data_IF_035239249390
#
_entry.id   IF_035239249390
#
_cell.length_a   1.000
_cell.length_b   1.000
_cell.length_c   1.000
_cell.angle_alpha   90.00
_cell.angle_beta   90.00
_cell.angle_gamma   90.00
#
_symmetry.space_group_name_H-M   'P 1'
#
loop_
_entity.id
_entity.type
_entity.pdbx_description
1 polymer ?
#
# COMPACT_ATOMS: atom_id res chain seq x y z
N UNK A 1 2.33 -7.97 15.95
CA UNK A 1 1.71 -8.37 14.40
C UNK A 1 1.78 -7.87 13.60
N UNK A 2 3.08 -7.67 12.40
CA UNK A 2 2.63 -6.97 11.59
C UNK A 2 1.14 -7.08 11.01
N UNK A 3 1.19 -5.97 10.45
CA UNK A 3 -0.31 -5.62 10.63
C UNK A 3 -0.90 -5.10 9.12
N UNK A 4 -1.41 -5.43 8.27
CA UNK A 4 -1.56 -5.16 6.61
C UNK A 4 -1.06 -6.53 5.93
N UNK A 5 -0.83 -6.36 4.42
CA UNK A 5 -0.69 -7.24 3.62
C UNK A 5 0.83 -7.58 3.57
N UNK A 6 1.99 -6.36 3.53
CA UNK A 6 3.56 -6.39 3.20
C UNK A 6 3.63 -7.98 3.11
N UNK A 7 3.66 -8.36 4.00
CA UNK A 7 3.71 -10.25 3.96
C UNK A 7 2.93 -10.81 3.05
N UNK A 8 1.86 -10.62 2.94
CA UNK A 8 0.71 -11.81 2.37
C UNK A 8 0.17 -11.43 1.10
N UNK A 9 0.69 -9.99 0.77
CA UNK A 9 0.12 -9.74 -0.90
C UNK A 9 0.31 -10.93 -1.82
N UNK A 10 -0.65 -10.62 -2.66
CA UNK A 10 -0.95 -11.44 -3.79
C UNK A 10 -0.05 -10.87 -4.72
N UNK A 11 0.32 -9.66 -5.24
CA UNK A 11 1.34 -8.76 -5.77
C UNK A 11 2.04 -7.82 -5.33
N UNK A 12 3.25 -7.22 -5.50
CA UNK A 12 3.43 -5.74 -5.22
C UNK A 12 4.25 -4.83 -6.46
N UNK A 13 3.58 -3.78 -6.42
CA UNK A 13 4.74 -2.75 -7.53
C UNK A 13 5.70 -2.35 -6.72
N UNK A 14 6.50 -1.85 -7.85
CA UNK A 14 7.89 -1.30 -7.17
C UNK A 14 7.38 0.35 -6.99
N UNK A 15 7.82 1.21 -6.16
CA UNK A 15 7.31 2.52 -5.67
C UNK A 15 7.50 3.72 -6.89
N UNK A 16 8.73 3.63 -7.75
CA UNK A 16 8.59 3.82 -9.04
C UNK A 16 8.19 3.50 -10.83
N UNK A 17 7.28 2.21 -10.46
CA UNK A 17 6.67 2.06 -11.53
C UNK A 17 5.02 2.13 -10.82
N UNK A 18 4.63 2.72 -9.59
CA UNK A 18 3.49 3.00 -9.28
C UNK A 18 2.81 4.06 -9.42
N UNK A 19 3.79 5.34 -10.15
CA UNK A 19 3.97 6.79 -10.28
C UNK A 19 2.33 7.25 -10.83
N UNK A 20 1.39 6.14 -11.76
CA UNK A 20 0.27 6.76 -12.52
C UNK A 20 -0.77 6.42 -10.91
N UNK A 21 -0.20 6.47 -9.74
CA UNK A 21 -1.30 6.45 -8.31
C UNK A 21 -0.86 7.37 -7.95
N UNK A 22 0.17 8.53 -8.38
CA UNK A 22 0.56 9.57 -7.64
C UNK A 22 0.57 10.54 -8.40
N UNK A 23 -0.43 11.71 -7.62
CA UNK A 23 -0.79 12.41 -6.58
C UNK A 23 -2.52 11.36 -6.20
N UNK A 24 -2.46 10.84 -5.54
CA UNK A 24 -3.71 10.13 -5.05
C UNK A 24 -4.78 10.86 -4.79
N UNK A 25 -4.54 12.33 -4.70
CA UNK A 25 -5.93 13.31 -4.70
C UNK A 25 -6.19 13.47 -5.82
N UNK A 26 -5.70 13.15 -7.19
CA UNK A 26 -5.76 14.07 -8.56
C UNK A 26 -6.15 12.56 -9.29
N UNK A 27 -6.44 11.59 -8.29
CA UNK A 27 -6.95 9.96 -8.70
C UNK A 27 -8.75 9.77 -9.14
N UNK A 28 -8.95 9.92 -10.51
CA UNK A 28 -10.28 9.96 -11.28
C UNK A 28 -10.41 7.94 -10.52
N UNK A 29 -10.35 7.71 -9.19
CA UNK A 29 -10.73 6.82 -8.56
C UNK A 29 -11.84 7.23 -7.08
N UNK A 30 -12.00 5.86 -6.65
CA UNK A 30 -12.34 6.25 -5.22
C UNK A 30 -10.88 5.46 -4.17
N UNK A 31 -10.87 6.43 -3.38
CA UNK A 31 -9.48 6.53 -2.56
C UNK A 31 -9.97 6.81 -1.33
N UNK A 32 -9.97 5.87 -0.95
CA UNK A 32 -10.31 5.58 1.00
C UNK A 32 -8.95 5.88 1.85
N UNK A 33 -8.59 6.36 2.47
CA UNK A 33 -7.72 6.97 3.89
C UNK A 33 -7.83 6.87 4.94
N UNK A 34 -7.04 6.49 5.66
CA UNK A 34 -6.97 6.31 7.36
C UNK A 34 -7.43 5.06 7.66
N UNK A 35 -8.81 5.39 8.48
CA UNK A 35 -9.87 4.15 9.12
C UNK A 35 -10.67 3.32 7.86
N UNK A 36 -10.81 4.19 6.89
CA UNK A 36 -11.41 3.72 5.78
C UNK A 36 -10.49 2.41 4.99
N UNK A 37 -9.44 2.95 4.72
CA UNK A 37 -8.24 2.16 4.17
C UNK A 37 -8.29 1.14 5.14
N UNK A 38 -8.27 1.17 6.46
CA UNK A 38 -7.59 0.03 7.32
C UNK A 38 -9.03 -1.12 7.44
N UNK A 39 -10.35 -0.83 7.64
CA UNK A 39 -11.22 -1.25 7.05
C UNK A 39 -11.30 -2.05 5.95
N UNK A 40 -11.29 -1.72 4.86
CA UNK A 40 -11.01 -2.03 3.29
C UNK A 40 -10.18 -3.23 3.69
N UNK A 41 -8.44 -3.10 3.95
CA UNK A 41 -7.48 -3.85 4.17
C UNK A 41 -8.20 -4.90 4.89
N UNK A 42 -8.97 -4.98 6.58
CA UNK A 42 -8.50 -6.31 7.28
C UNK A 42 -9.50 -7.06 6.49
N UNK A 43 -10.86 -6.14 5.81
CA UNK A 43 -11.84 -7.18 5.28
C UNK A 43 -11.22 -7.69 3.43
N UNK A 44 -10.02 -7.55 3.71
CA UNK A 44 -9.72 -8.21 1.72
C UNK A 44 -8.73 -9.45 2.53
N UNK A 45 -8.70 -10.47 1.58
CA UNK A 45 -7.51 -11.37 1.69
C UNK A 45 -6.26 -10.56 1.28
N UNK A 46 -5.03 -10.81 1.80
CA UNK A 46 -3.94 -10.38 1.49
C UNK A 46 -3.67 -11.17 -0.02
N UNK A 47 -3.89 -12.25 -0.58
CA UNK A 47 -3.94 -12.59 -2.52
C UNK A 47 -4.35 -11.85 -2.99
N UNK A 48 -5.37 -10.81 -2.76
CA UNK A 48 -6.32 -9.88 -3.37
C UNK A 48 -5.75 -8.87 -3.43
N UNK A 49 -4.58 -8.43 -2.58
CA UNK A 49 -4.15 -7.05 -2.37
C UNK A 49 -2.93 -6.87 -3.23
N UNK A 50 -2.65 -5.72 -4.11
CA UNK A 50 -1.66 -4.83 -4.60
C UNK A 50 -0.65 -4.24 -3.56
N UNK A 51 0.25 -4.61 -3.46
CA UNK A 51 0.97 -3.07 -2.02
C UNK A 51 2.36 -2.41 -3.26
N UNK A 52 2.19 -1.39 -3.03
CA UNK A 52 3.41 -0.27 -2.97
C UNK A 52 4.36 -0.54 -2.71
N UNK A 53 5.73 -1.40 -3.19
CA UNK A 53 6.80 -1.79 -2.35
C UNK A 53 7.68 -0.40 -2.19
N UNK A 54 8.58 -0.35 -1.75
CA UNK A 54 10.03 0.29 -1.72
C UNK A 54 10.97 0.14 -2.83
N UNK A 55 11.68 0.99 -3.36
CA UNK A 55 13.14 -0.03 -3.74
C UNK A 55 14.42 0.88 -3.26
N UNK A 56 13.71 1.68 -2.15
CA UNK A 56 14.84 1.99 -1.68
C UNK A 56 14.92 2.62 -0.15
N UNK A 57 15.50 3.28 0.36
CA UNK A 57 15.14 3.73 1.83
C UNK A 57 14.72 5.00 1.65
N UNK A 58 14.94 6.21 0.50
CA UNK A 58 14.19 7.01 0.27
C UNK A 58 13.05 6.49 0.41
N UNK A 59 12.44 6.22 -1.06
CA UNK A 59 10.93 5.49 -1.37
C UNK A 59 10.04 4.65 -0.17
N UNK A 60 11.11 3.96 0.74
CA UNK A 60 10.43 3.42 2.30
C UNK A 60 10.26 4.51 3.33
N UNK A 61 10.73 5.63 3.30
CA UNK A 61 10.43 6.35 4.09
C UNK A 61 8.96 7.24 3.56
N UNK A 62 9.73 7.77 2.34
CA UNK A 62 8.28 8.22 1.24
C UNK A 62 6.74 7.61 1.84
N UNK A 63 6.77 6.63 1.29
CA UNK A 63 5.47 5.37 2.18
C UNK A 63 5.13 5.17 3.44
N UNK A 64 6.38 5.26 3.89
CA UNK A 64 6.08 5.75 5.51
C UNK A 64 5.37 6.82 6.16
N UNK A 65 5.64 7.89 5.29
CA UNK A 65 5.01 9.15 5.70
C UNK A 65 3.65 9.20 5.03
N UNK A 66 3.49 8.68 3.85
CA UNK A 66 2.20 8.45 2.97
C UNK A 66 1.06 8.38 4.08
N UNK A 67 0.09 8.97 4.12
CA UNK A 67 -1.20 8.11 4.84
C UNK A 67 -1.74 6.67 3.84
N UNK A 68 -1.81 6.06 5.22
CA UNK A 68 -2.42 4.71 4.50
C UNK A 68 -3.88 4.43 3.40
N UNK A 69 -3.17 4.30 2.51
CA UNK A 69 -4.38 4.44 1.49
C UNK A 69 -5.00 2.90 0.97
N UNK A 70 -5.91 3.03 0.52
CA UNK A 70 -6.66 1.91 -0.12
C UNK A 70 -7.17 2.17 -1.35
N UNK A 71 -7.30 1.99 -2.92
CA UNK A 71 -7.68 1.98 -3.92
C UNK A 71 -8.76 0.90 -4.50
N UNK A 72 -9.75 0.49 -4.45
CA UNK A 72 -10.24 -0.08 -5.40
C UNK A 72 -9.98 -0.42 -6.67
N UNK A 73 -9.62 -1.79 -6.94
CA UNK A 73 -9.21 -2.10 -8.26
C UNK A 73 -10.32 -1.51 -9.29
N UNK A 74 -11.11 -1.74 -8.97
CA UNK A 74 -12.87 -1.94 -9.92
C UNK A 74 -12.88 -0.10 -10.56
N UNK A 75 -12.72 0.66 -9.43
CA UNK A 75 -12.81 2.40 -8.98
C UNK A 75 -11.66 2.73 -9.82
N UNK A 76 -10.42 2.26 -10.48
CA UNK A 76 -9.59 2.56 -11.53
C UNK A 76 -10.09 2.73 -12.76
N UNK A 77 -9.47 3.93 -13.66
CA UNK A 77 -9.87 3.80 -14.72
C UNK A 77 -9.06 3.26 -15.69
N UNK A 78 -9.94 2.91 -16.52
CA UNK A 78 -9.31 1.95 -17.40
C UNK A 78 -7.65 2.13 -17.91
N UNK A 79 -7.10 3.79 -18.72
CA UNK A 79 -5.85 3.87 -18.11
C UNK A 79 -4.63 3.60 -17.04
N UNK A 80 -5.47 3.74 -16.03
CA UNK A 80 -4.31 3.60 -14.90
C UNK A 80 -4.23 1.85 -14.57
N UNK A 81 -5.89 1.44 -14.72
CA UNK A 81 -5.74 -0.29 -14.59
C UNK A 81 -4.33 -1.04 -15.62
N UNK A 82 -4.39 -0.48 -17.15
CA UNK A 82 -3.66 -1.08 -18.03
C UNK A 82 -2.16 -0.55 -17.25
N UNK A 83 -1.95 0.62 -16.79
CA UNK A 83 -0.46 0.81 -16.05
C UNK A 83 -0.07 -0.06 -15.19
N UNK A 84 -0.86 0.01 -14.23
CA UNK A 84 -0.68 -1.11 -13.23
C UNK A 84 -0.28 -2.11 -13.48
N UNK A 85 -1.26 -3.30 -14.70
CA UNK A 85 -1.33 -4.24 -15.04
C UNK A 85 -0.37 -4.42 -15.68
N UNK A 86 0.69 -3.36 -16.39
CA UNK A 86 2.38 -3.09 -17.06
C UNK A 86 3.27 -3.30 -16.41
N UNK A 87 2.92 -2.62 -14.95
CA UNK A 87 3.76 -2.85 -13.91
C UNK A 87 4.00 -4.22 -13.14
N UNK A 88 2.94 -5.21 -13.57
CA UNK A 88 2.31 -5.53 -12.62
C UNK A 88 3.63 -7.14 -13.42
N UNK A 89 3.29 -7.07 -14.77
CA UNK A 89 3.80 -8.05 -15.29
C UNK A 89 2.29 -8.88 -15.59
N UNK A 90 1.16 -8.59 -15.29
CA UNK A 90 -0.08 -9.71 -14.91
C UNK A 90 -1.58 -8.78 -15.01
N UNK A 91 -3.10 -9.50 -15.21
CA UNK A 91 -3.91 -8.46 -15.00
C UNK A 91 -4.10 -7.96 -13.68
N UNK A 92 -4.57 -6.77 -13.87
CA UNK A 92 -5.17 -6.12 -12.23
C UNK A 92 -6.05 -6.54 -11.89
N UNK A 93 -6.73 -6.90 -12.57
CA UNK A 93 -8.65 -7.25 -12.32
C UNK A 93 -8.78 -8.57 -11.66
N UNK A 94 -7.73 -8.88 -11.10
CA UNK A 94 -7.94 -10.49 -10.56
C UNK A 94 -7.86 -9.95 -8.83
N UNK A 95 -7.11 -8.64 -8.53
CA UNK A 95 -7.27 -8.08 -7.13
C UNK A 95 -8.22 -7.20 -6.80
N UNK A 96 -8.55 -7.12 -5.25
CA UNK A 96 -9.75 -5.78 -5.27
C UNK A 96 -8.64 -5.08 -4.80
N UNK A 97 -8.04 -4.79 -3.85
CA UNK A 97 -7.33 -3.53 -3.58
C UNK A 97 -5.96 -3.22 -3.83
N UNK A 98 -5.28 -1.76 -4.37
CA UNK A 98 -4.16 -1.78 -4.34
C UNK A 98 -4.40 -0.29 -2.89
N UNK A 99 -3.21 -0.98 -2.26
CA UNK A 99 -2.44 -0.86 -0.31
C UNK A 99 -0.96 0.64 -1.06
N UNK A 100 -1.69 1.85 -0.94
CA UNK A 100 -0.36 2.57 -0.81
C UNK A 100 -0.34 3.29 0.84
N UNK A 101 1.58 2.90 1.13
CA UNK A 101 1.51 3.60 2.23
C UNK A 101 1.58 1.97 3.45
N UNK A 102 1.92 2.67 4.63
CA UNK A 102 1.65 1.33 5.46
C UNK A 102 1.04 1.35 6.74
N UNK A 103 0.99 0.56 7.08
CA UNK A 103 -0.38 0.49 8.42
C UNK A 103 0.15 0.99 9.49
N UNK A 104 0.23 2.13 10.13
CA UNK A 104 0.40 2.36 10.89
C UNK A 104 0.57 1.49 12.28
N UNK A 105 0.99 0.37 12.42
CA UNK A 105 0.74 -0.14 13.44
C UNK A 105 1.66 0.15 14.73
N UNK A 106 0.89 0.94 15.98
CA UNK A 106 2.00 1.85 16.62
C UNK A 106 3.16 0.99 17.26
N UNK A 107 4.17 1.16 16.41
CA UNK A 107 5.53 0.87 16.74
C UNK A 107 5.41 1.09 18.22
N UNK A 108 5.55 0.43 19.76
CA UNK A 108 6.10 1.02 21.01
C UNK A 108 7.35 1.91 20.77
N UNK A 109 7.20 3.07 20.91
CA UNK A 109 8.19 3.64 20.83
C UNK A 109 9.02 3.35 22.34
N UNK A 110 10.26 2.49 22.07
CA UNK A 110 11.05 1.95 22.74
C UNK A 110 12.13 3.41 23.19
N UNK A 111 11.84 3.62 24.62
CA UNK A 111 12.75 5.03 25.06
C UNK A 111 13.94 4.14 25.10
N UNK A 112 15.39 4.88 25.32
CA UNK A 112 16.71 4.61 24.96
C UNK A 112 16.89 4.17 26.18
N UNK A 113 15.97 4.68 27.40
CA UNK A 113 16.12 4.03 28.57
C UNK A 113 15.85 2.36 28.79
N UNK A 114 15.25 1.89 28.16
CA UNK A 114 14.95 0.93 28.10
C UNK A 114 16.64 -0.27 28.23
N UNK A 115 17.04 0.01 26.99
CA UNK A 115 18.52 -0.14 26.82
C UNK A 115 19.42 -0.42 28.45
N UNK A 116 19.07 -0.02 29.17
CA UNK A 116 20.02 -0.25 30.50
C UNK A 116 20.16 -1.39 31.41
N UNK A 117 20.34 -2.40 31.11
CA UNK A 117 20.79 -3.69 31.67
C UNK A 117 21.83 -4.45 31.07
N UNK A 118 22.68 -4.46 31.05
CA UNK A 118 24.03 -5.41 31.14
C UNK A 118 24.95 -5.64 32.42
#
# INVERSE_FOLDING_TARGET
>A
MLKGHFESAGASIEYGAADCLFPVDELDAIVLQHRDAQIALDNADGSDVVVVAPTSLATSYALTQHTLTAIPVESLSSAVRTQVADALATSVDGFELIQIGKWNTDSQNHSLAEFKSA
#
